data_IF_916132840546
#
_entry.id   IF_916132840546
#
_cell.length_a   1.000
_cell.length_b   1.000
_cell.length_c   1.000
_cell.angle_alpha   90.00
_cell.angle_beta   90.00
_cell.angle_gamma   90.00
#
_symmetry.space_group_name_H-M   'P 1'
#
loop_
_entity.id
_entity.type
_entity.pdbx_description
1 polymer ?
#
# COMPACT_ATOMS: atom_id res chain seq x y z
N UNK A 1 -9.62 0.93 4.98
CA UNK A 1 -10.67 0.04 6.07
C UNK A 1 -10.22 -1.28 6.46
N UNK A 2 -9.43 -1.80 6.83
CA UNK A 2 -9.56 -3.04 7.23
C UNK A 2 -10.20 -3.18 8.83
N UNK A 3 -11.62 -3.48 8.45
CA UNK A 3 -12.72 -3.84 8.85
C UNK A 3 -12.55 -5.49 9.29
N UNK A 4 -11.84 -5.82 10.80
CA UNK A 4 -12.14 -7.08 11.46
C UNK A 4 -13.49 -7.42 11.65
N UNK A 5 -13.66 -8.23 10.90
CA UNK A 5 -15.20 -8.70 11.57
C UNK A 5 -14.56 -10.24 12.37
N UNK A 6 -14.58 -10.24 13.98
CA UNK A 6 -14.94 -10.84 14.48
C UNK A 6 -16.13 -11.52 14.77
N UNK A 7 -16.23 -12.58 14.02
CA UNK A 7 -17.28 -13.36 14.42
C UNK A 7 -17.24 -15.08 15.29
N UNK A 8 -17.22 -14.86 16.74
CA UNK A 8 -17.11 -15.60 17.47
C UNK A 8 -18.10 -15.04 18.65
N UNK A 9 -19.39 -15.86 18.48
CA UNK A 9 -20.60 -16.20 19.22
C UNK A 9 -20.40 -17.64 19.79
N UNK A 10 -20.49 -18.22 21.14
CA UNK A 10 -20.48 -19.27 21.50
C UNK A 10 -22.35 -19.33 21.52
N UNK A 11 -22.21 -20.99 20.70
CA UNK A 11 -23.44 -21.09 20.85
C UNK A 11 -24.05 -22.17 21.86
N UNK A 12 -24.22 -21.43 23.02
CA UNK A 12 -24.79 -21.63 24.08
C UNK A 12 -26.45 -22.47 23.79
N UNK A 13 -26.19 -23.65 23.59
CA UNK A 13 -27.57 -24.80 23.73
C UNK A 13 -28.60 -24.20 24.64
N UNK A 14 -29.40 -23.98 24.64
CA UNK A 14 -30.48 -23.56 26.05
C UNK A 14 -31.44 -23.64 25.10
N UNK A 15 -32.15 -24.84 25.61
CA UNK A 15 -33.42 -25.79 25.71
C UNK A 15 -34.87 -24.50 25.50
N UNK A 16 -35.69 -24.96 24.10
CA UNK A 16 -36.93 -24.42 23.85
C UNK A 16 -37.11 -22.82 24.49
N UNK A 17 -37.03 -21.90 23.52
CA UNK A 17 -37.77 -20.66 23.74
C UNK A 17 -37.19 -19.81 22.30
N UNK A 18 -37.13 -20.16 20.90
CA UNK A 18 -36.85 -18.71 20.09
C UNK A 18 -37.28 -17.96 20.21
N UNK A 19 -36.42 -17.00 20.80
CA UNK A 19 -36.82 -15.50 21.03
C UNK A 19 -36.32 -15.36 19.88
N UNK A 20 -36.54 -14.58 18.84
CA UNK A 20 -35.93 -13.88 17.32
C UNK A 20 -35.82 -12.38 18.06
N UNK A 21 -34.48 -12.56 18.35
CA UNK A 21 -33.77 -11.09 18.79
C UNK A 21 -33.75 -10.70 17.21
N UNK A 22 -33.83 -9.37 17.18
CA UNK A 22 -33.75 -8.48 15.93
C UNK A 22 -32.36 -8.50 15.38
N UNK A 23 -32.10 -9.83 14.33
CA UNK A 23 -30.56 -9.77 13.81
C UNK A 23 -30.92 -8.49 13.11
N UNK A 24 -30.00 -7.11 13.53
CA UNK A 24 -29.22 -6.23 12.99
C UNK A 24 -28.05 -6.81 11.45
N UNK A 25 -28.89 -7.19 10.49
CA UNK A 25 -28.14 -7.20 9.32
C UNK A 25 -27.22 -6.14 9.45
N UNK A 26 -25.33 -6.45 9.56
CA UNK A 26 -24.49 -5.96 9.39
C UNK A 26 -24.76 -5.89 7.98
N UNK A 27 -24.73 -4.95 7.19
CA UNK A 27 -24.64 -5.23 5.56
C UNK A 27 -22.99 -5.17 5.50
N UNK A 28 -22.23 -6.14 5.60
CA UNK A 28 -20.89 -6.56 5.08
C UNK A 28 -20.69 -6.10 3.57
N UNK A 29 -19.95 -4.90 3.65
CA UNK A 29 -19.50 -4.27 2.50
C UNK A 29 -18.86 -4.98 2.15
N UNK A 30 -19.02 -5.09 0.70
CA UNK A 30 -18.79 -6.37 -0.69
C UNK A 30 -17.19 -5.97 -0.65
N UNK A 31 -16.06 -6.79 -1.15
CA UNK A 31 -14.75 -6.30 -0.86
C UNK A 31 -14.34 -5.55 -2.20
N UNK A 32 -15.34 -5.87 -3.33
CA UNK A 32 -15.26 -5.00 -4.68
C UNK A 32 -15.64 -3.50 -4.39
N UNK A 33 -16.39 -3.53 -3.11
CA UNK A 33 -16.61 -1.88 -3.12
C UNK A 33 -15.49 -1.09 -1.97
N UNK A 34 -14.93 -2.44 -1.32
CA UNK A 34 -13.53 -1.43 -0.51
C UNK A 34 -12.16 -1.40 -1.49
N UNK A 35 -12.05 -1.95 -2.34
CA UNK A 35 -11.14 -2.31 -2.82
C UNK A 35 -11.59 -0.92 -4.28
N UNK A 36 -12.68 -0.50 -4.69
CA UNK A 36 -12.96 0.40 -5.37
C UNK A 36 -12.55 1.90 -4.49
N UNK A 37 -12.63 1.90 -3.06
CA UNK A 37 -12.70 2.89 -2.71
C UNK A 37 -11.34 3.24 -1.82
N UNK A 38 -10.60 2.21 -1.90
CA UNK A 38 -8.84 2.14 -1.57
C UNK A 38 -8.21 2.34 -2.81
N UNK A 39 -8.78 2.41 -3.85
CA UNK A 39 -8.11 2.48 -5.02
C UNK A 39 -7.71 3.48 -5.67
N UNK A 40 -8.69 4.80 -5.17
CA UNK A 40 -8.44 6.12 -5.47
C UNK A 40 -7.44 6.66 -4.48
N UNK A 41 -6.90 5.82 -3.29
CA UNK A 41 -5.48 6.45 -2.40
C UNK A 41 -4.13 6.37 -3.04
N UNK A 42 -3.98 5.15 -3.84
CA UNK A 42 -2.97 4.36 -4.48
C UNK A 42 -3.05 4.92 -5.68
N UNK A 43 -0.85 5.63 -6.15
CA UNK A 43 -0.57 5.87 -7.20
C UNK A 43 0.34 5.09 -7.64
N UNK A 44 0.51 5.08 -8.95
CA UNK A 44 2.11 4.53 -9.60
C UNK A 44 2.78 5.72 -9.25
N UNK A 45 4.33 5.44 -8.92
CA UNK A 45 5.51 6.44 -8.98
C UNK A 45 6.48 5.58 -9.85
N UNK A 46 7.19 6.26 -11.10
CA UNK A 46 8.06 6.03 -11.63
C UNK A 46 9.18 7.19 -11.89
N UNK A 47 10.53 6.54 -11.46
CA UNK A 47 11.80 6.98 -11.33
C UNK A 47 12.36 7.28 -12.49
N UNK A 48 12.93 8.13 -12.61
CA UNK A 48 14.01 8.04 -14.19
C UNK A 48 15.48 8.24 -13.43
N UNK A 49 16.18 6.60 -14.07
CA UNK A 49 17.36 5.77 -13.78
C UNK A 49 18.34 7.45 -14.49
N UNK A 50 19.37 7.66 -13.29
CA UNK A 50 19.82 8.89 -13.76
C UNK A 50 20.80 9.28 -15.10
N UNK A 51 20.89 8.44 -15.82
CA UNK A 51 22.01 8.28 -16.85
C UNK A 51 21.35 8.53 -18.03
N UNK A 52 20.38 8.90 -18.59
CA UNK A 52 19.76 9.62 -19.61
C UNK A 52 19.47 10.78 -20.13
N UNK A 53 19.70 11.56 -20.88
CA UNK A 53 19.67 12.69 -21.03
C UNK A 53 18.37 12.75 -22.10
N UNK A 54 17.76 11.72 -22.64
CA UNK A 54 17.11 11.30 -23.85
C UNK A 54 15.68 10.64 -23.64
N UNK A 55 14.60 11.62 -23.49
CA UNK A 55 13.20 11.24 -23.55
C UNK A 55 12.84 10.39 -24.74
N UNK A 56 13.73 10.06 -25.74
CA UNK A 56 13.29 9.96 -26.84
C UNK A 56 13.12 8.34 -27.12
N UNK A 57 14.24 8.00 -26.46
CA UNK A 57 14.93 6.32 -27.10
C UNK A 57 14.54 5.24 -25.94
N UNK A 58 13.55 5.11 -26.29
CA UNK A 58 12.79 4.40 -25.13
C UNK A 58 12.55 2.19 -25.84
N UNK A 59 13.31 1.92 -24.76
CA UNK A 59 13.26 0.41 -24.35
C UNK A 59 12.48 0.58 -22.86
N UNK A 60 11.22 0.80 -23.12
CA UNK A 60 10.29 0.96 -21.42
C UNK A 60 10.56 0.43 -20.72
N UNK A 61 11.01 -0.53 -20.43
CA UNK A 61 11.03 -1.50 -19.20
C UNK A 61 12.00 -1.66 -17.81
N UNK A 62 13.37 -1.11 -18.63
CA UNK A 62 14.98 -1.24 -18.07
C UNK A 62 15.07 0.44 -17.20
N UNK A 63 14.39 1.52 -17.96
CA UNK A 63 15.23 2.82 -17.41
C UNK A 63 13.98 3.38 -16.66
N UNK A 64 12.87 3.37 -15.84
CA UNK A 64 12.50 3.14 -14.82
C UNK A 64 12.00 2.77 -13.63
N UNK A 65 12.22 2.95 -12.50
CA UNK A 65 12.20 2.59 -11.27
C UNK A 65 10.36 2.32 -11.18
N UNK A 66 9.67 1.34 -11.28
CA UNK A 66 8.69 1.45 -10.80
C UNK A 66 7.91 1.03 -9.49
N UNK A 67 6.98 1.87 -8.92
CA UNK A 67 6.33 1.50 -7.87
C UNK A 67 5.11 1.47 -7.44
N UNK A 68 4.96 1.82 -6.10
CA UNK A 68 3.53 2.40 -6.01
C UNK A 68 3.74 3.46 -4.47
N UNK A 69 2.75 4.06 -4.29
CA UNK A 69 2.12 4.98 -3.51
C UNK A 69 1.05 5.49 -2.87
N UNK A 70 0.88 5.62 -1.79
CA UNK A 70 -0.35 5.79 -0.99
C UNK A 70 -0.31 7.47 -0.57
N UNK A 71 -1.37 7.98 -1.23
CA UNK A 71 -2.14 9.08 -0.60
C UNK A 71 -2.52 9.39 0.77
N UNK A 72 -1.68 10.54 1.50
CA UNK A 72 -2.32 10.82 2.70
C UNK A 72 -2.79 12.03 2.98
N UNK A 73 -2.98 12.79 2.19
CA UNK A 73 -3.47 13.92 2.42
C UNK A 73 -4.06 14.77 0.94
N UNK A 74 -5.20 14.97 1.18
CA UNK A 74 -5.97 15.58 0.40
C UNK A 74 -5.23 17.13 -0.20
N UNK A 75 -4.29 17.34 -0.55
CA UNK A 75 -3.16 18.76 -0.99
C UNK A 75 -2.07 17.86 -1.52
N UNK A 76 -1.61 16.56 -1.32
CA UNK A 76 -0.71 15.96 -2.29
C UNK A 76 0.23 15.40 -1.37
N UNK A 77 0.19 14.85 -0.57
CA UNK A 77 1.15 14.29 0.24
C UNK A 77 1.09 12.59 -0.14
N UNK A 78 2.21 12.13 -0.84
CA UNK A 78 2.25 10.51 -0.89
C UNK A 78 3.69 9.72 -0.06
N UNK A 79 2.72 8.65 0.76
CA UNK A 79 3.55 7.91 1.54
C UNK A 79 4.20 6.95 0.24
N UNK A 80 5.52 6.15 0.10
CA UNK A 80 6.22 5.30 -0.60
C UNK A 80 7.06 4.99 0.04
N UNK A 81 8.45 4.01 -0.71
CA UNK A 81 9.65 3.44 -0.34
C UNK A 81 10.39 4.19 -0.26
N UNK A 82 11.69 4.26 0.33
CA UNK A 82 12.96 4.98 -0.23
C UNK A 82 13.38 4.26 -1.01
N UNK A 83 13.85 3.30 -1.09
CA UNK A 83 14.14 2.79 -2.33
C UNK A 83 13.86 2.84 -3.96
N UNK A 84 12.55 3.39 -3.74
CA UNK A 84 12.06 4.11 -5.02
C UNK A 84 12.15 5.49 -5.06
N UNK A 85 12.11 5.65 -4.07
CA UNK A 85 11.92 7.64 -4.10
C UNK A 85 13.55 8.00 -4.15
N UNK A 86 14.87 7.48 -3.46
CA UNK A 86 15.77 7.53 -3.61
C UNK A 86 16.52 8.39 -2.60
N UNK A 87 16.60 9.89 -2.96
CA UNK A 87 17.05 10.77 -2.51
C UNK A 87 16.20 12.08 -2.18
N UNK A 88 15.96 13.12 -1.16
CA UNK A 88 15.50 13.88 -1.11
C UNK A 88 15.67 14.78 -2.30
N UNK A 89 14.88 16.10 -3.03
CA UNK A 89 14.55 16.75 -4.15
C UNK A 89 14.50 16.09 -5.58
N UNK A 90 14.83 14.44 -5.14
CA UNK A 90 14.54 14.02 -6.24
C UNK A 90 13.22 13.91 -7.29
N UNK A 91 13.09 13.95 -8.69
CA UNK A 91 11.55 14.18 -9.18
C UNK A 91 11.25 12.97 -9.62
N UNK A 92 10.33 12.69 -9.83
CA UNK A 92 9.32 11.83 -10.06
C UNK A 92 7.83 11.88 -10.69
N UNK A 93 7.61 10.63 -11.56
CA UNK A 93 6.16 11.00 -11.92
C UNK A 93 5.34 10.48 -11.51
N UNK A 94 4.03 10.67 -10.75
CA UNK A 94 2.81 10.31 -10.16
C UNK A 94 1.63 10.30 -11.02
N UNK A 95 1.12 8.70 -11.45
CA UNK A 95 0.50 8.14 -12.02
C UNK A 95 -0.85 8.16 -10.97
N UNK A 96 -1.58 9.21 -11.51
CA UNK A 96 -3.31 8.80 -10.49
C UNK A 96 -4.14 7.88 -11.10
N UNK A 97 -5.34 7.60 -9.87
CA UNK A 97 -6.23 6.93 -10.48
C UNK A 97 -7.14 6.90 -11.44
N UNK A 98 -7.60 8.39 -11.97
CA UNK A 98 -7.92 8.61 -13.29
C UNK A 98 -6.81 8.85 -14.33
N UNK A 99 -5.63 8.67 -14.36
CA UNK A 99 -4.91 8.52 -15.36
C UNK A 99 -3.95 9.66 -15.67
N UNK A 100 -4.21 10.51 -14.91
CA UNK A 100 -3.61 11.74 -14.66
C UNK A 100 -2.00 12.00 -13.98
N UNK A 101 -1.02 11.99 -15.08
CA UNK A 101 -0.19 12.42 -14.84
C UNK A 101 0.81 13.40 -13.95
N UNK A 102 1.12 13.23 -12.74
CA UNK A 102 1.50 14.76 -11.90
C UNK A 102 2.96 14.47 -11.72
N UNK A 103 3.75 15.70 -11.84
CA UNK A 103 4.90 15.77 -11.32
C UNK A 103 5.31 15.73 -9.55
N UNK A 104 5.88 15.22 -9.06
CA UNK A 104 6.03 14.96 -7.57
C UNK A 104 7.69 14.87 -7.12
N UNK A 105 8.06 15.70 -6.33
CA UNK A 105 8.90 16.11 -5.50
C UNK A 105 9.37 15.08 -4.31
N UNK A 106 10.16 14.40 -4.09
CA UNK A 106 10.73 13.79 -2.15
C UNK A 106 11.33 14.50 -1.70
N UNK A 107 10.47 14.68 -0.70
CA UNK A 107 10.62 16.06 0.53
C UNK A 107 11.27 15.39 1.71
N UNK A 108 11.15 14.31 1.78
CA UNK A 108 11.68 13.71 2.96
C UNK A 108 12.20 12.21 2.69
N UNK A 109 13.26 11.43 3.06
CA UNK A 109 13.12 10.04 3.10
C UNK A 109 14.32 9.77 4.24
N UNK A 110 14.30 8.78 4.67
CA UNK A 110 14.81 8.00 5.16
C UNK A 110 14.96 6.49 4.90
N UNK A 111 16.31 6.59 5.11
CA UNK A 111 17.15 4.76 4.30
C UNK A 111 16.81 3.70 5.02
N UNK A 112 16.98 4.05 6.53
CA UNK A 112 16.84 2.98 7.34
C UNK A 112 15.79 2.32 7.87
N UNK A 113 14.66 3.04 7.65
CA UNK A 113 12.67 2.55 7.47
C UNK A 113 12.58 2.17 5.93
N UNK A 114 13.46 2.40 5.14
CA UNK A 114 12.87 2.35 3.95
C UNK A 114 11.37 3.26 3.80
N UNK A 115 11.49 4.68 4.03
CA UNK A 115 10.16 5.26 3.81
C UNK A 115 10.19 6.71 3.01
N UNK A 116 10.00 7.29 2.38
CA UNK A 116 9.64 8.51 1.38
C UNK A 116 8.32 9.32 1.58
N UNK A 117 8.87 10.53 1.86
CA UNK A 117 7.33 11.48 1.57
C UNK A 117 7.14 12.14 0.14
N UNK A 118 6.97 12.12 -0.87
CA UNK A 118 6.18 12.56 -2.21
C UNK A 118 5.54 13.64 -1.74
N UNK A 119 5.77 15.11 -2.42
CA UNK A 119 4.72 16.37 -2.69
C UNK A 119 4.43 16.38 -3.68
N UNK A 120 3.28 16.18 -4.49
CA UNK A 120 2.42 16.81 -5.86
C UNK A 120 1.63 17.96 -5.57
N UNK A 121 1.71 19.06 -6.80
CA UNK A 121 1.08 19.94 -6.63
C UNK A 121 -0.50 19.94 -7.15
N UNK A 122 -1.12 18.99 -6.24
CA UNK A 122 -2.73 18.49 -6.36
C UNK A 122 -3.49 18.79 -5.27
N UNK A 123 -4.95 18.86 -5.37
CA UNK A 123 -5.76 19.39 -4.40
C UNK A 123 -7.29 18.72 -4.52
N UNK A 124 -7.69 18.53 -3.57
CA UNK A 124 -9.08 17.67 -3.82
C UNK A 124 -8.75 15.71 -3.83
N UNK A 125 -7.50 15.54 -3.38
CA UNK A 125 -7.12 13.82 -3.48
C UNK A 125 -8.01 13.30 -2.41
N UNK A 126 -8.13 12.04 -2.76
CA UNK A 126 -8.85 10.82 -1.30
C UNK A 126 -7.46 10.45 -0.69
N UNK A 127 -7.81 10.72 0.33
CA UNK A 127 -6.54 10.53 1.56
C UNK A 127 -6.70 8.93 1.43
N UNK A 128 -6.15 8.17 1.77
CA UNK A 128 -5.88 7.00 2.60
C UNK A 128 -6.00 6.47 3.90
N UNK A 129 -6.98 6.14 4.90
CA UNK A 129 -7.14 6.39 6.09
C UNK A 129 -6.63 4.93 6.88
N UNK A 130 -6.01 5.55 7.63
CA UNK A 130 -4.33 5.09 8.49
C UNK A 130 -4.75 4.32 9.44
N UNK A 131 -5.09 3.09 9.50
CA UNK A 131 -5.26 2.26 10.63
C UNK A 131 -4.12 1.98 12.04
N UNK A 132 -4.33 1.95 12.97
CA UNK A 132 -3.67 1.19 13.55
C UNK A 132 -3.15 -0.04 13.63
N UNK A 133 -1.64 -0.52 13.57
CA UNK A 133 -1.27 -2.13 13.66
C UNK A 133 -1.47 -2.40 14.39
N UNK A 134 -0.80 -1.73 15.75
CA UNK A 134 -1.15 -1.99 17.33
C UNK A 134 -2.71 -3.55 17.62
N UNK A 135 -3.55 -2.93 16.99
CA UNK A 135 -4.42 -3.55 16.90
C UNK A 135 -4.76 -4.96 15.82
N UNK A 136 -3.87 -5.18 15.49
CA UNK A 136 -4.11 -6.37 14.46
C UNK A 136 -4.00 -7.59 15.09
N UNK A 137 -4.54 -8.72 14.46
CA UNK A 137 -4.40 -10.18 15.22
C UNK A 137 -3.96 -10.82 14.04
N UNK A 138 -3.09 -11.80 13.90
CA UNK A 138 -2.83 -13.15 13.38
C UNK A 138 -4.49 -13.92 13.02
N UNK A 139 -4.01 -14.20 11.80
CA UNK A 139 -5.70 -14.54 11.06
C UNK A 139 -6.19 -13.88 10.39
N UNK A 140 -6.58 -12.39 10.61
CA UNK A 140 -7.41 -11.41 9.91
C UNK A 140 -6.91 -11.31 8.72
N UNK A 141 -7.52 -11.04 7.88
CA UNK A 141 -8.03 -11.06 6.28
C UNK A 141 -7.18 -9.39 5.70
N UNK A 142 -6.38 -9.22 4.60
CA UNK A 142 -5.62 -8.33 4.21
C UNK A 142 -5.41 -8.45 2.86
N UNK A 143 -5.64 -7.16 2.56
CA UNK A 143 -5.49 -7.28 0.61
C UNK A 143 -4.35 -6.14 0.54
N UNK A 144 -3.36 -6.54 0.16
CA UNK A 144 -2.31 -5.52 -0.42
C UNK A 144 -2.27 -5.36 -1.74
N UNK A 145 -2.77 -3.99 -2.06
CA UNK A 145 -2.71 -3.29 -3.16
C UNK A 145 -1.18 -2.48 -3.64
N UNK A 146 -1.16 -2.69 -4.81
CA UNK A 146 -0.04 -1.88 -5.12
C UNK A 146 -0.32 -1.86 -6.78
N UNK A 147 0.88 -1.41 -7.34
CA UNK A 147 0.96 -0.64 -8.84
C UNK A 147 2.29 -1.73 -9.11
N UNK A 148 2.22 -3.39 -9.56
CA UNK A 148 3.47 -3.66 -9.62
C UNK A 148 3.33 -3.46 -11.91
N UNK A 149 4.16 -3.64 -11.95
CA UNK A 149 4.77 -3.87 -13.41
C UNK A 149 4.59 -3.08 -14.27
N UNK A 150 4.54 -1.51 -14.79
CA UNK A 150 4.06 -0.48 -15.72
C UNK A 150 2.54 -0.73 -15.85
N UNK A 151 2.23 0.27 -16.86
CA UNK A 151 0.67 0.66 -17.19
C UNK A 151 -0.08 -0.87 -17.52
N UNK A 152 0.52 -2.20 -18.17
CA UNK A 152 -0.75 -3.10 -17.85
C UNK A 152 -0.63 -4.01 -16.94
N UNK A 153 -0.36 -3.86 -16.09
CA UNK A 153 -0.34 -4.46 -14.47
C UNK A 153 -0.50 -3.04 -13.26
N UNK A 154 -1.42 -2.64 -14.05
CA UNK A 154 -1.96 -1.25 -12.43
C UNK A 154 -2.89 -2.10 -11.80
N UNK A 155 -2.87 -1.14 -10.82
CA UNK A 155 -4.00 -1.85 -9.61
C UNK A 155 -4.02 -3.17 -9.37
N UNK A 156 -2.85 -3.82 -9.13
CA UNK A 156 -2.82 -5.44 -8.89
C UNK A 156 -3.40 -5.04 -7.27
N UNK A 157 -4.75 -6.23 -6.49
CA UNK A 157 -5.16 -6.36 -5.76
C UNK A 157 -4.81 -7.71 -5.47
N UNK A 158 -4.62 -7.88 -4.24
CA UNK A 158 -4.06 -9.77 -3.94
C UNK A 158 -4.70 -9.40 -2.59
N UNK A 159 -5.35 -11.16 -1.57
CA UNK A 159 -5.95 -11.18 -0.61
C UNK A 159 -5.02 -12.32 0.01
N UNK A 160 -5.37 -12.43 1.19
CA UNK A 160 -4.49 -13.37 2.43
C UNK A 160 -5.06 -12.61 3.66
N UNK A 161 -3.86 -13.35 4.63
CA UNK A 161 -3.84 -12.89 5.82
C UNK A 161 -3.25 -12.31 6.78
N UNK A 162 -3.15 -11.95 7.95
CA UNK A 162 -1.92 -11.50 8.97
C UNK A 162 -1.42 -12.73 9.18
N UNK A 163 -0.08 -13.18 8.66
CA UNK A 163 0.47 -14.39 9.22
C UNK A 163 1.48 -14.58 10.18
N UNK A 164 1.98 -13.27 11.03
CA UNK A 164 2.79 -12.93 11.45
C UNK A 164 2.87 -11.28 12.18
N UNK A 165 3.03 -10.84 13.09
CA UNK A 165 3.79 -9.73 13.21
C UNK A 165 4.64 -9.82 14.52
N UNK A 166 5.18 -8.55 14.57
CA UNK A 166 6.38 -7.61 15.29
C UNK A 166 7.64 -8.76 15.13
N UNK A 167 7.52 -9.15 13.49
CA UNK A 167 8.57 -9.72 12.73
C UNK A 167 10.27 -9.08 12.77
N UNK A 168 11.20 -9.60 12.89
CA UNK A 168 12.01 -9.34 12.82
C UNK A 168 13.02 -9.22 11.80
N UNK A 169 13.65 -9.06 10.75
CA UNK A 169 14.59 -8.84 9.65
C UNK A 169 16.09 -8.57 9.18
N UNK A 170 16.82 -9.49 9.92
CA UNK A 170 18.21 -9.12 9.44
C UNK A 170 19.23 -9.47 7.91
N UNK A 171 19.33 -8.59 7.32
CA UNK A 171 20.27 -9.04 5.82
C UNK A 171 21.13 -8.03 5.58
N UNK A 172 22.19 -8.55 4.84
CA UNK A 172 23.22 -7.68 4.52
C UNK A 172 22.95 -6.68 3.45
N UNK A 173 23.05 -5.46 3.03
CA UNK A 173 23.06 -4.78 2.00
C UNK A 173 24.49 -3.77 1.66
N UNK A 174 24.95 -3.96 0.59
CA UNK A 174 26.12 -2.53 0.15
C UNK A 174 27.34 -2.84 1.36
N UNK A 175 27.61 -4.23 2.30
CA UNK A 175 28.77 -4.24 3.81
C UNK A 175 27.50 -4.30 4.59
N UNK A 176 26.65 -3.39 4.84
CA UNK A 176 26.06 -2.76 6.14
C UNK A 176 25.34 -4.11 6.44
N UNK A 177 24.78 -4.19 7.63
CA UNK A 177 23.75 -5.10 7.97
C UNK A 177 22.77 -3.96 8.13
N UNK A 178 21.65 -4.65 7.85
CA UNK A 178 20.29 -4.13 7.65
C UNK A 178 19.30 -4.77 8.49
N UNK A 179 18.85 -4.15 9.79
CA UNK A 179 17.32 -4.55 10.74
C UNK A 179 16.38 -3.73 10.33
N UNK A 180 15.41 -4.77 10.09
CA UNK A 180 14.03 -4.28 10.21
C UNK A 180 13.12 -5.08 11.32
N UNK A 181 12.39 -4.02 11.66
CA UNK A 181 11.71 -4.70 13.11
C UNK A 181 10.51 -4.00 13.14
N UNK A 182 9.46 -4.84 13.53
CA UNK A 182 7.82 -4.10 13.58
C UNK A 182 7.26 -4.64 12.44
N UNK A 183 7.89 -6.10 11.66
CA UNK A 183 6.95 -5.93 10.31
C UNK A 183 5.88 -7.13 10.45
N UNK A 184 4.95 -6.79 9.75
CA UNK A 184 3.91 -7.39 9.67
C UNK A 184 4.29 -8.51 8.37
N UNK A 185 3.75 -9.70 8.54
CA UNK A 185 4.18 -10.55 7.63
C UNK A 185 2.64 -11.57 6.92
N UNK A 186 2.46 -11.56 6.11
CA UNK A 186 1.04 -11.70 5.06
C UNK A 186 1.58 -13.22 4.59
N UNK A 187 0.63 -13.68 3.69
CA UNK A 187 0.84 -14.70 2.82
C UNK A 187 0.02 -14.30 1.38
N UNK A 188 -0.80 -12.96 1.29
CA UNK A 188 -1.04 -12.21 0.00
C UNK A 188 0.05 -11.85 -0.77
N UNK A 189 0.13 -12.21 -1.53
CA UNK A 189 1.48 -12.23 -3.18
C UNK A 189 1.96 -10.67 -3.03
N UNK A 190 2.94 -10.75 -3.13
CA UNK A 190 3.57 -9.12 -3.10
C UNK A 190 5.06 -9.81 -3.92
N UNK A 191 4.50 -8.85 -5.22
CA UNK A 191 5.36 -8.82 -6.39
C UNK A 191 6.00 -7.70 -6.33
N UNK A 192 7.08 -7.53 -7.49
CA UNK A 192 7.82 -6.36 -8.10
C UNK A 192 6.65 -5.16 -8.49
N UNK A 193 6.88 -4.34 -7.77
CA UNK A 193 6.05 -2.88 -8.08
C UNK A 193 4.93 -2.78 -6.92
N UNK A 194 4.56 -3.78 -6.28
CA UNK A 194 4.06 -3.24 -4.84
C UNK A 194 4.47 -2.41 -3.96
N UNK A 195 6.06 -2.48 -3.55
CA UNK A 195 6.69 -1.72 -3.39
C UNK A 195 6.11 -0.22 -2.79
N UNK A 196 6.07 0.16 -1.88
CA UNK A 196 5.41 1.82 -1.53
C UNK A 196 3.39 1.33 -1.52
N UNK A 197 3.22 0.48 -2.00
CA UNK A 197 1.79 0.13 -1.49
C UNK A 197 1.34 -0.26 0.15
#
# INVERSE_FOLDING_TARGET
YLTVITGGEEVKRLSNEVQYSNFQVVEERKLTDVVEDVMQSVVGISTLKANEESIFDISLTEKWGLGTGVIVSEDGYILTNQHLARSANTRLIVNLENGETVQGKVIWCDENVDLAVVKIDKKNLVPAKIGNSDNLKIGEEVLAIGNPLGVEFQRTTTKGIVSGLNRTLQFEENGNTVLMEDLIQTDASINTGNSGG
#
